data_IF_260606447628
#
_entry.id   IF_260606447628
#
_cell.length_a   1.000
_cell.length_b   1.000
_cell.length_c   1.000
_cell.angle_alpha   90.00
_cell.angle_beta   90.00
_cell.angle_gamma   90.00
#
_symmetry.space_group_name_H-M   'P 1'
#
loop_
_entity.id
_entity.type
_entity.pdbx_description
1 polymer ?
#
# COMPACT_ATOMS: atom_id res chain seq x y z
N UNK A 1 -1.98 16.63 -13.48
CA UNK A 1 -1.61 15.46 -12.58
C UNK A 1 -0.43 14.99 -13.41
N UNK A 2 0.78 14.61 -13.17
CA UNK A 2 1.73 13.91 -14.20
C UNK A 2 1.15 12.62 -14.31
N UNK A 3 1.57 12.17 -15.59
CA UNK A 3 0.78 11.36 -16.35
C UNK A 3 1.14 9.86 -16.07
N UNK A 4 0.23 8.73 -15.69
CA UNK A 4 0.63 7.63 -15.02
C UNK A 4 1.43 7.18 -16.65
N UNK A 5 3.14 6.49 -16.40
CA UNK A 5 4.22 5.99 -17.44
C UNK A 5 3.34 4.59 -17.69
N UNK A 6 2.07 4.19 -18.45
CA UNK A 6 1.50 3.08 -18.55
C UNK A 6 2.42 2.36 -19.49
N UNK A 7 2.76 3.28 -20.77
CA UNK A 7 3.57 2.42 -21.64
C UNK A 7 5.13 2.25 -21.27
N UNK A 8 5.59 2.80 -20.60
CA UNK A 8 6.32 2.37 -19.91
C UNK A 8 6.27 0.83 -18.74
N UNK A 9 5.23 0.76 -18.14
CA UNK A 9 5.08 0.06 -17.54
C UNK A 9 4.74 -1.33 -17.82
N UNK A 10 4.21 -0.93 -19.06
CA UNK A 10 3.84 -2.13 -19.95
C UNK A 10 5.06 -2.96 -20.47
N UNK A 11 5.96 -2.07 -20.97
CA UNK A 11 7.28 -2.61 -21.67
C UNK A 11 7.82 -3.64 -20.01
N UNK A 12 8.28 -2.58 -18.76
CA UNK A 12 8.98 -3.66 -18.22
C UNK A 12 8.15 -4.90 -18.08
N UNK A 13 7.31 -4.97 -17.56
CA UNK A 13 6.35 -6.12 -16.95
C UNK A 13 6.31 -6.74 -18.27
N UNK A 14 5.91 -6.62 -19.77
CA UNK A 14 6.08 -7.65 -21.05
C UNK A 14 7.41 -8.13 -21.26
N UNK A 15 8.63 -7.50 -20.55
CA UNK A 15 10.21 -8.06 -20.58
C UNK A 15 10.42 -8.61 -19.48
N UNK A 16 9.82 -8.65 -18.45
CA UNK A 16 9.40 -9.32 -17.09
C UNK A 16 8.80 -10.67 -17.95
N UNK A 17 7.69 -10.91 -18.27
CA UNK A 17 7.15 -12.24 -18.53
C UNK A 17 7.87 -12.77 -19.72
N UNK A 18 8.67 -12.51 -20.57
CA UNK A 18 9.81 -13.26 -21.26
C UNK A 18 10.93 -13.34 -20.86
N UNK A 19 10.96 -13.50 -19.29
CA UNK A 19 11.81 -13.71 -18.38
C UNK A 19 11.71 -14.81 -17.99
N UNK A 20 10.43 -14.70 -17.49
CA UNK A 20 9.87 -16.25 -16.67
C UNK A 20 10.10 -17.35 -17.45
N UNK A 21 10.61 -18.31 -16.59
CA UNK A 21 11.52 -19.85 -17.30
C UNK A 21 10.02 -20.77 -16.15
N UNK A 22 9.37 -20.21 -15.49
CA UNK A 22 8.93 -20.99 -14.61
C UNK A 22 7.13 -20.55 -13.97
N UNK A 23 6.41 -21.55 -14.22
CA UNK A 23 5.33 -21.44 -13.54
C UNK A 23 4.70 -21.57 -12.08
N UNK A 24 5.92 -21.91 -10.99
CA UNK A 24 6.27 -21.93 -9.85
C UNK A 24 6.27 -20.35 -8.94
N UNK A 25 5.44 -20.42 -8.17
CA UNK A 25 5.55 -19.17 -7.40
C UNK A 25 6.63 -18.53 -6.67
N UNK A 26 7.54 -19.12 -6.22
CA UNK A 26 8.92 -18.98 -5.54
C UNK A 26 9.84 -18.93 -6.36
N UNK A 27 10.09 -19.51 -7.85
CA UNK A 27 11.11 -19.33 -8.96
C UNK A 27 10.59 -17.80 -9.07
N UNK A 28 8.97 -17.54 -9.54
CA UNK A 28 8.90 -16.36 -10.19
C UNK A 28 9.44 -14.91 -9.20
N UNK A 29 8.83 -15.17 -8.36
CA UNK A 29 9.13 -14.01 -7.05
C UNK A 29 10.75 -14.18 -6.75
N UNK A 30 11.21 -14.98 -7.15
CA UNK A 30 12.97 -15.16 -7.16
C UNK A 30 13.60 -14.45 -8.51
N UNK A 31 13.04 -14.43 -9.72
CA UNK A 31 13.60 -14.05 -10.45
C UNK A 31 13.17 -12.31 -11.01
N UNK A 32 11.83 -12.47 -10.75
CA UNK A 32 11.10 -10.66 -10.92
C UNK A 32 10.65 -9.91 -9.75
N UNK A 33 10.74 -11.30 -8.58
CA UNK A 33 10.22 -9.93 -7.56
C UNK A 33 10.95 -9.25 -6.67
N UNK A 34 9.98 -8.20 -6.01
CA UNK A 34 10.97 -7.44 -4.70
C UNK A 34 10.89 -8.32 -3.92
N UNK A 35 12.40 -8.57 -3.15
CA UNK A 35 12.90 -9.02 -1.74
C UNK A 35 11.48 -9.11 -0.54
N UNK A 36 11.17 -7.51 -0.88
CA UNK A 36 9.71 -7.00 0.64
C UNK A 36 9.01 -8.18 0.38
N UNK A 37 8.69 -8.68 -0.91
CA UNK A 37 7.11 -8.94 -1.15
C UNK A 37 7.00 -10.67 -0.35
N UNK A 38 8.24 -11.71 -0.40
CA UNK A 38 8.22 -12.82 0.14
C UNK A 38 8.51 -12.60 1.72
N UNK A 39 9.11 -11.89 2.10
CA UNK A 39 9.26 -11.12 3.39
C UNK A 39 7.44 -11.17 4.16
N UNK A 40 6.94 -10.45 3.71
CA UNK A 40 5.96 -9.42 4.25
C UNK A 40 4.87 -10.68 3.96
N UNK A 41 4.85 -11.40 2.71
CA UNK A 41 4.14 -12.35 2.63
C UNK A 41 3.92 -13.86 3.44
N UNK A 42 5.39 -14.04 4.33
CA UNK A 42 5.78 -14.96 4.94
C UNK A 42 5.26 -14.36 6.65
N UNK A 43 5.68 -13.39 6.95
CA UNK A 43 5.17 -13.05 7.95
C UNK A 43 3.60 -12.70 8.14
N UNK A 44 2.98 -12.53 7.13
CA UNK A 44 1.65 -12.89 6.95
C UNK A 44 1.09 -13.47 7.32
N UNK A 45 1.42 -15.02 6.30
CA UNK A 45 1.01 -15.97 6.67
C UNK A 45 0.94 -16.80 7.85
N UNK A 46 1.99 -16.18 8.87
CA UNK A 46 2.25 -16.73 10.23
C UNK A 46 1.58 -16.00 11.26
N UNK A 47 1.83 -14.67 11.02
CA UNK A 47 1.19 -13.76 11.94
C UNK A 47 -0.76 -13.41 12.07
N UNK A 48 -0.87 -13.79 10.93
CA UNK A 48 -2.42 -13.63 10.70
C UNK A 48 -3.43 -14.99 11.83
N UNK A 49 -2.77 -16.44 11.33
CA UNK A 49 -3.40 -17.18 12.29
C UNK A 49 -3.18 -16.67 13.99
N UNK A 50 -2.89 -15.55 14.90
CA UNK A 50 -2.77 -15.25 16.23
C UNK A 50 -3.48 -13.94 15.95
N UNK A 51 -3.29 -13.20 15.24
CA UNK A 51 -3.78 -11.16 15.59
C UNK A 51 -4.36 -11.33 14.14
N UNK A 52 -5.20 -9.89 14.10
CA UNK A 52 -5.49 -9.03 12.87
C UNK A 52 -4.20 -7.94 12.25
N UNK A 53 -4.19 -8.33 11.11
CA UNK A 53 -2.79 -7.75 10.49
C UNK A 53 -3.37 -6.68 9.32
N UNK A 54 -3.18 -5.49 9.41
CA UNK A 54 -3.40 -4.58 8.24
C UNK A 54 -1.75 -4.74 7.21
N UNK A 55 -2.24 -5.16 6.04
CA UNK A 55 -1.24 -4.49 5.00
C UNK A 55 -1.29 -3.50 5.05
N UNK A 56 -0.17 -2.31 5.43
CA UNK A 56 0.08 -0.59 5.27
C UNK A 56 0.63 -0.27 4.02
N UNK A 57 -0.27 0.06 2.93
CA UNK A 57 -0.13 0.28 1.57
C UNK A 57 -1.01 0.45 0.52
N UNK A 58 -0.63 0.62 -0.96
CA UNK A 58 -1.43 0.52 -1.76
C UNK A 58 -1.19 -1.03 -2.52
N UNK A 59 -1.27 -0.42 -4.24
CA UNK A 59 -0.96 -1.18 -5.15
C UNK A 59 0.28 -2.87 -5.18
N UNK A 60 1.27 -2.07 -4.15
CA UNK A 60 2.16 -2.65 -3.83
C UNK A 60 1.83 -4.09 -2.96
N UNK A 61 0.95 -3.95 -2.17
CA UNK A 61 0.23 -4.96 -1.25
C UNK A 61 -0.50 -5.82 -1.97
N UNK A 62 -0.98 -5.75 -3.16
CA UNK A 62 -1.69 -6.54 -3.61
C UNK A 62 -0.66 -7.43 -4.18
N UNK A 63 0.22 -6.96 -4.36
CA UNK A 63 1.48 -8.75 -4.58
C UNK A 63 1.82 -9.35 -3.37
N UNK A 64 2.20 -9.14 -2.25
CA UNK A 64 2.24 -9.50 -1.13
C UNK A 64 1.07 -9.92 -0.84
N UNK A 65 -0.27 -9.98 -1.13
CA UNK A 65 -1.67 -10.77 -0.92
C UNK A 65 -1.42 -12.05 -2.17
N UNK A 66 -1.37 -11.74 -2.83
CA UNK A 66 -1.12 -12.95 -4.03
C UNK A 66 -0.30 -14.06 -4.03
N UNK A 67 0.98 -13.51 -3.15
CA UNK A 67 2.19 -14.77 -2.58
C UNK A 67 1.54 -15.42 -1.46
N UNK A 68 1.06 -14.55 -0.47
CA UNK A 68 0.48 -15.29 0.86
C UNK A 68 -0.81 -15.74 0.35
N UNK A 69 -1.37 -15.81 -0.63
CA UNK A 69 -2.61 -16.50 -0.98
C UNK A 69 -2.19 -17.97 -1.46
N UNK A 70 -0.43 -18.05 -1.85
CA UNK A 70 0.02 -19.13 -2.76
C UNK A 70 0.24 -19.93 -1.11
N UNK A 71 1.23 -19.20 -0.27
CA UNK A 71 1.54 -20.33 0.51
C UNK A 71 0.53 -20.20 2.15
N UNK A 72 -0.31 -19.56 2.05
CA UNK A 72 -1.57 -19.69 2.90
C UNK A 72 -1.60 -18.78 4.10
N UNK A 73 -2.75 -17.81 4.33
CA UNK A 73 -2.28 -16.93 5.11
C UNK A 73 -3.98 -17.30 5.84
N UNK A 74 -4.19 -16.58 7.01
CA UNK A 74 -6.08 -16.37 7.62
C UNK A 74 -6.29 -15.01 7.34
N UNK A 75 -7.22 -15.28 5.99
CA UNK A 75 -7.66 -13.97 5.41
C UNK A 75 -8.67 -13.51 6.25
N UNK A 76 -9.80 -13.86 7.14
CA UNK A 76 -10.66 -13.51 8.05
C UNK A 76 -9.69 -12.41 9.14
N UNK A 77 -8.84 -12.58 9.68
CA UNK A 77 -7.82 -11.51 10.56
C UNK A 77 -6.97 -11.18 9.59
N UNK A 78 -6.84 -10.54 8.18
CA UNK A 78 -6.23 -9.97 7.04
C UNK A 78 -6.90 -8.68 6.55
N UNK A 79 -6.53 -6.91 6.67
CA UNK A 79 -6.89 -6.14 5.55
C UNK A 79 -5.78 -5.59 4.56
N UNK A 80 -6.20 -5.02 3.52
CA UNK A 80 -5.29 -4.02 3.35
C UNK A 80 -5.69 -2.31 4.02
N UNK A 81 -5.05 -1.94 4.57
CA UNK A 81 -4.87 -0.02 4.77
C UNK A 81 -4.21 0.33 3.77
N UNK A 82 -4.99 1.44 2.98
CA UNK A 82 -4.78 2.44 2.07
C UNK A 82 -5.58 3.99 2.54
N UNK A 83 -4.33 5.05 1.78
CA UNK A 83 -5.22 6.17 1.61
C UNK A 83 -6.38 6.17 0.20
N UNK A 84 -6.85 7.23 0.97
CA UNK A 84 -8.72 7.07 0.10
C UNK A 84 -7.92 7.48 -1.61
N UNK A 85 -7.27 8.40 -1.49
CA UNK A 85 -6.29 8.54 -2.90
C UNK A 85 -5.93 7.42 -4.15
N UNK A 86 -5.31 6.25 -3.12
CA UNK A 86 -5.41 4.76 -3.90
C UNK A 86 -6.60 4.46 -4.31
N UNK A 87 -7.85 4.09 -3.85
CA UNK A 87 -9.40 4.11 -4.11
C UNK A 87 -9.80 4.87 -5.16
N UNK A 88 -9.47 6.44 -5.26
CA UNK A 88 -9.93 7.17 -6.33
C UNK A 88 -9.33 7.43 -7.58
N UNK A 89 -8.18 6.27 -7.71
CA UNK A 89 -7.33 6.59 -8.58
C UNK A 89 -7.97 5.27 -9.34
N UNK A 90 -8.84 5.89 -10.66
CA UNK A 90 -9.37 4.51 -11.30
C UNK A 90 -8.04 3.75 -11.95
N UNK A 91 -6.84 4.48 -12.39
CA UNK A 91 -5.91 3.87 -13.58
C UNK A 91 -4.91 2.86 -12.70
N UNK A 92 -5.15 2.99 -11.16
CA UNK A 92 -4.73 1.96 -9.90
C UNK A 92 -5.38 0.62 -10.21
N UNK A 93 -6.83 0.52 -10.63
CA UNK A 93 -7.50 -0.18 -10.82
C UNK A 93 -7.29 -1.48 -9.15
N UNK A 94 -6.91 -0.90 -8.41
CA UNK A 94 -6.73 -1.17 -7.02
C UNK A 94 -7.78 -2.15 -6.56
N UNK A 95 -9.08 -1.93 -6.22
CA UNK A 95 -9.95 -2.52 -5.61
C UNK A 95 -10.65 -3.81 -6.54
N UNK A 96 -10.16 -3.66 -7.79
CA UNK A 96 -10.60 -4.38 -8.72
C UNK A 96 -9.31 -5.77 -8.66
N UNK A 97 -7.80 -5.54 -8.37
CA UNK A 97 -7.01 -6.09 -8.59
C UNK A 97 -7.16 -6.96 -6.80
N UNK A 98 -7.81 -6.64 -6.06
CA UNK A 98 -7.56 -7.37 -4.89
C UNK A 98 -8.54 -8.15 -4.95
N UNK A 99 -9.82 -7.70 -5.54
CA UNK A 99 -10.89 -8.83 -5.85
C UNK A 99 -10.95 -10.17 -6.50
N UNK A 100 -10.06 -9.93 -7.38
CA UNK A 100 -9.54 -10.68 -8.43
C UNK A 100 -8.43 -11.67 -7.64
N UNK A 101 -7.57 -11.48 -6.70
CA UNK A 101 -6.80 -12.00 -5.66
C UNK A 101 -7.17 -13.14 -4.72
N UNK A 102 -8.06 -11.97 -3.91
CA UNK A 102 -8.86 -12.70 -2.91
C UNK A 102 -10.23 -11.32 -2.19
N UNK A 103 -10.75 -12.06 -1.83
CA UNK A 103 -11.88 -11.50 -0.97
C UNK A 103 -11.80 -11.14 0.31
N UNK A 104 -10.62 -10.04 1.06
CA UNK A 104 -10.50 -9.05 1.92
C UNK A 104 -10.85 -8.40 2.05
N UNK A 105 -11.11 -7.66 3.37
CA UNK A 105 -11.93 -5.87 3.80
C UNK A 105 -10.52 -5.27 3.19
N UNK A 106 -10.96 -4.07 2.62
CA UNK A 106 -9.88 -2.89 2.25
C UNK A 106 -10.48 -2.00 2.58
N UNK A 107 -9.56 -1.09 4.16
CA UNK A 107 -10.08 0.08 4.09
C UNK A 107 -9.30 1.12 4.12
N UNK A 108 -9.85 1.90 3.71
CA UNK A 108 -9.66 3.53 3.37
C UNK A 108 -9.63 4.34 4.53
N UNK A 109 -8.34 5.47 4.15
CA UNK A 109 -8.67 6.68 5.15
C UNK A 109 -8.26 7.88 4.33
N UNK A 110 -9.40 8.97 4.41
CA UNK A 110 -8.95 10.49 4.31
C UNK A 110 -7.37 11.05 5.02
N UNK A 111 -6.20 11.12 5.02
CA UNK A 111 -5.44 11.74 5.56
C UNK A 111 -5.43 13.24 5.54
N UNK A 112 -6.39 13.80 5.31
CA UNK A 112 -6.98 14.87 5.12
C UNK A 112 -5.34 16.28 4.52
N UNK A 113 -4.70 15.66 3.67
CA UNK A 113 -3.03 16.34 3.37
C UNK A 113 -3.93 17.23 2.19
N UNK A 114 -4.50 17.52 1.64
CA UNK A 114 -5.24 18.73 1.38
C UNK A 114 -5.15 19.76 1.82
N UNK A 115 -5.97 19.59 2.96
CA UNK A 115 -6.24 21.07 4.41
C UNK A 115 -4.79 21.30 5.27
N UNK A 116 -3.81 20.94 4.68
CA UNK A 116 -2.61 21.42 5.43
C UNK A 116 -1.94 22.45 4.66
N UNK A 117 -1.62 23.34 5.50
CA UNK A 117 -1.05 24.42 5.62
C UNK A 117 0.56 24.76 4.71
N UNK A 118 0.72 23.38 4.86
CA UNK A 118 2.52 22.68 4.08
C UNK A 118 1.73 22.83 2.37
N UNK A 119 2.83 23.19 1.49
CA UNK A 119 2.78 22.33 0.48
C UNK A 119 3.58 21.29 0.04
N UNK A 120 4.37 21.12 0.57
CA UNK A 120 5.05 19.48 0.62
C UNK A 120 3.92 18.52 0.91
N UNK A 121 3.23 19.03 1.88
CA UNK A 121 2.35 17.28 2.27
C UNK A 121 0.85 17.50 1.68
N UNK A 122 0.30 18.69 0.77
CA UNK A 122 -0.33 19.38 -0.43
C UNK A 122 -0.19 18.22 -1.25
N UNK A 123 0.99 18.59 -1.83
CA UNK A 123 1.37 18.04 -3.04
C UNK A 123 1.02 16.40 -3.43
N UNK A 124 0.83 15.79 -2.05
CA UNK A 124 0.49 14.04 -2.01
C UNK A 124 -0.71 14.14 -2.65
N UNK A 125 -2.01 15.17 -1.84
CA UNK A 125 -2.97 14.68 -2.83
C UNK A 125 -3.19 15.38 -3.46
N UNK A 126 -2.56 16.27 -4.66
CA UNK A 126 -2.47 16.70 -5.74
C UNK A 126 -1.84 15.53 -6.95
N UNK A 127 -1.79 14.16 -6.14
CA UNK A 127 -1.11 13.14 -7.20
C UNK A 127 0.22 13.66 -7.60
N UNK A 128 1.01 14.37 -7.23
CA UNK A 128 2.74 14.24 -7.05
C UNK A 128 3.59 13.21 -6.59
N UNK A 129 2.85 12.25 -5.09
CA UNK A 129 3.36 11.85 -4.78
C UNK A 129 2.65 10.48 -4.48
N UNK A 130 2.50 9.25 -5.13
CA UNK A 130 1.71 8.46 -5.38
C UNK A 130 2.07 7.41 -4.38
N UNK A 131 3.41 7.55 -3.87
CA UNK A 131 3.63 6.66 -2.64
C UNK A 131 3.93 7.39 -0.93
N UNK A 132 2.86 7.24 -0.27
CA UNK A 132 2.66 7.25 0.96
C UNK A 132 2.95 5.81 1.63
N UNK A 133 3.85 5.00 1.07
CA UNK A 133 4.16 3.72 1.30
C UNK A 133 3.31 3.42 3.04
N UNK A 134 2.56 2.89 3.35
CA UNK A 134 2.09 2.74 4.36
C UNK A 134 1.35 3.80 4.92
N UNK A 135 1.29 4.80 4.93
CA UNK A 135 0.48 6.16 5.37
C UNK A 135 -1.02 6.11 5.68
N UNK A 136 -1.34 4.88 4.88
CA UNK A 136 -3.48 4.77 4.61
C UNK A 136 -3.44 3.84 6.34
N UNK A 137 -2.57 2.36 5.95
CA UNK A 137 -3.10 1.93 6.85
C UNK A 137 -2.39 1.98 8.65
N UNK A 138 -1.13 2.60 8.72
CA UNK A 138 -0.52 3.14 9.61
C UNK A 138 -1.21 4.69 10.76
N UNK A 139 -2.03 5.39 9.79
CA UNK A 139 -3.06 6.11 9.82
C UNK A 139 -4.56 5.47 10.60
N UNK A 140 -4.93 4.22 10.00
CA UNK A 140 -5.93 3.84 10.52
C UNK A 140 -5.36 2.54 11.43
N UNK A 141 -4.12 2.14 11.87
CA UNK A 141 -3.64 1.20 13.14
C UNK A 141 -3.62 2.48 14.35
N UNK A 142 -3.35 3.64 13.70
CA UNK A 142 -3.25 5.07 14.69
C UNK A 142 -5.19 5.28 15.60
N UNK A 143 -5.91 5.26 14.33
CA UNK A 143 -7.04 5.97 14.86
C UNK A 143 -7.45 4.41 15.50
N UNK A 144 -7.23 3.62 15.11
CA UNK A 144 -7.98 2.23 16.15
C UNK A 144 -7.34 1.81 17.19
N UNK A 145 -5.75 2.16 17.33
CA UNK A 145 -5.44 2.18 18.99
C UNK A 145 -5.80 3.29 19.89
N UNK A 146 -5.82 4.23 19.31
CA UNK A 146 -5.81 5.85 19.94
C UNK A 146 -6.93 6.41 20.16
N UNK A 147 -7.99 6.18 19.13
CA UNK A 147 -9.87 6.60 18.85
C UNK A 147 -9.64 8.25 18.55
N UNK A 148 -8.44 8.94 17.77
CA UNK A 148 -8.13 9.74 17.77
C UNK A 148 -8.68 10.41 15.96
N UNK A 149 -9.21 11.70 15.87
CA UNK A 149 -9.56 12.01 14.58
C UNK A 149 -8.30 12.23 13.27
N UNK A 150 -9.06 11.81 12.16
CA UNK A 150 -7.77 12.34 10.72
C UNK A 150 -7.44 13.88 11.18
N UNK A 151 -7.89 14.46 11.63
CA UNK A 151 -7.86 16.22 12.03
C UNK A 151 -6.63 15.47 12.94
N UNK A 152 -6.99 15.30 13.55
CA UNK A 152 -5.70 15.17 15.00
C UNK A 152 -4.67 14.92 14.35
N UNK A 153 -4.68 13.62 13.43
CA UNK A 153 -3.41 12.96 13.02
C UNK A 153 -2.82 14.09 12.08
N UNK A 154 -3.41 14.96 11.38
CA UNK A 154 -3.00 15.84 10.58
C UNK A 154 -1.94 16.55 11.01
N UNK A 155 -2.77 17.33 12.14
CA UNK A 155 -1.75 18.40 12.78
C UNK A 155 -0.66 17.89 13.63
N UNK A 156 -0.74 16.71 14.13
CA UNK A 156 0.97 15.68 14.77
C UNK A 156 1.69 15.26 13.51
N UNK A 157 0.75 15.37 12.63
CA UNK A 157 1.70 15.44 11.12
C UNK A 157 2.62 16.58 10.70
N UNK A 158 2.06 17.44 10.75
CA UNK A 158 2.13 18.94 10.59
C UNK A 158 3.14 19.43 11.18
N UNK A 159 3.09 19.03 12.61
CA UNK A 159 3.77 19.06 13.45
C UNK A 159 5.55 18.49 13.34
N UNK A 160 5.65 17.34 13.06
CA UNK A 160 6.31 16.70 12.81
C UNK A 160 7.15 17.21 11.76
N UNK A 161 6.39 17.30 11.00
CA UNK A 161 7.02 18.25 9.15
C UNK A 161 7.54 19.33 9.69
N UNK A 162 7.27 19.95 10.39
CA UNK A 162 7.87 21.40 10.36
C UNK A 162 9.35 21.15 11.33
N UNK A 163 9.44 20.15 12.25
CA UNK A 163 10.51 19.93 13.15
C UNK A 163 11.36 19.66 12.20
N UNK A 164 11.00 18.59 11.23
CA UNK A 164 12.42 18.00 10.58
C UNK A 164 12.53 18.91 9.62
N UNK A 165 11.66 19.61 8.99
CA UNK A 165 12.25 21.10 7.99
C UNK A 165 13.03 22.25 8.75
N UNK A 166 12.93 22.31 10.20
CA UNK A 166 14.25 22.91 10.69
C UNK A 166 15.20 22.60 10.93
N UNK A 167 15.40 21.26 10.20
CA UNK A 167 16.59 20.58 10.84
C UNK A 167 17.68 20.21 9.66
N UNK A 168 17.26 21.12 7.99
CA UNK A 168 17.90 21.11 7.07
C UNK A 168 18.03 22.39 6.93
#
# INVERSE_FOLDING_TARGET
>A
MPENPIEIKNDVVSSALKRKKSDDVFEIIAELGDPMIPVCAGMLSEVSKKCHVILAGGTQMTAVLAFAKRIGYEKNNTAIGCTSYIIDDKDARFLDTVKEIDDIAVLAIDPMLSDSQFHGLRSYSEGFVKEGAGAGGSLIASILKTGKSSKHLLELIEKEYQRISILQ
#
